data_IF_557937260510
#
_entry.id   IF_557937260510
#
_cell.length_a   1.000
_cell.length_b   1.000
_cell.length_c   1.000
_cell.angle_alpha   90.00
_cell.angle_beta   90.00
_cell.angle_gamma   90.00
#
_symmetry.space_group_name_H-M   'P 1'
#
loop_
_entity.id
_entity.type
_entity.pdbx_description
1 polymer ?
#
# COMPACT_ATOMS: atom_id res chain seq x y z
N UNK A 1 37.03 25.30 -40.07
CA UNK A 1 37.41 24.30 -40.51
C UNK A 1 38.78 24.02 -39.23
N UNK A 2 38.76 23.03 -38.80
CA UNK A 2 40.00 22.40 -37.93
C UNK A 2 39.62 21.60 -37.11
N UNK A 3 39.26 20.07 -37.18
CA UNK A 3 39.04 19.10 -36.49
C UNK A 3 40.56 18.84 -36.28
N UNK A 4 40.82 18.24 -34.93
CA UNK A 4 42.65 17.82 -34.47
C UNK A 4 41.85 16.81 -33.61
N UNK A 5 42.28 15.56 -34.41
CA UNK A 5 42.11 14.35 -33.92
C UNK A 5 43.09 14.15 -32.80
N UNK A 6 42.61 13.70 -32.07
CA UNK A 6 43.15 12.95 -30.55
C UNK A 6 43.09 11.27 -31.04
N UNK A 7 44.55 11.01 -31.05
CA UNK A 7 44.93 9.38 -30.97
C UNK A 7 44.39 8.75 -29.50
N UNK A 8 43.47 8.13 -29.18
CA UNK A 8 43.55 7.16 -28.25
C UNK A 8 44.83 6.37 -28.22
N UNK A 9 45.86 6.26 -27.29
CA UNK A 9 46.56 5.67 -27.21
C UNK A 9 45.52 4.08 -26.40
N UNK A 10 45.49 2.83 -27.40
CA UNK A 10 45.30 1.47 -26.43
C UNK A 10 46.15 1.53 -25.10
N UNK A 11 45.87 1.19 -24.20
CA UNK A 11 46.56 0.78 -22.86
C UNK A 11 45.99 -0.48 -22.86
N UNK A 12 47.48 -1.50 -23.43
CA UNK A 12 47.05 -2.76 -23.17
C UNK A 12 47.28 -3.41 -21.90
N UNK A 13 45.95 -3.89 -21.42
CA UNK A 13 45.85 -4.53 -20.18
C UNK A 13 46.78 -5.70 -19.73
N UNK A 14 47.85 -5.58 -18.97
CA UNK A 14 48.97 -6.50 -18.63
C UNK A 14 47.67 -7.34 -17.80
N UNK A 15 47.74 -8.89 -18.17
CA UNK A 15 46.80 -9.53 -17.24
C UNK A 15 48.06 -10.33 -16.08
N UNK A 16 48.08 -9.51 -15.22
CA UNK A 16 48.78 -9.59 -13.86
C UNK A 16 48.03 -11.60 -13.35
N UNK A 17 48.51 -12.73 -13.48
CA UNK A 17 47.65 -14.04 -12.45
C UNK A 17 48.31 -14.05 -11.35
N UNK A 18 47.67 -13.12 -10.61
CA UNK A 18 47.69 -13.37 -9.13
C UNK A 18 47.38 -14.79 -8.45
N UNK A 19 47.76 -15.96 -8.08
CA UNK A 19 47.06 -17.11 -6.84
C UNK A 19 45.39 -17.37 -7.08
N UNK A 20 45.03 -17.47 -7.16
CA UNK A 20 43.38 -17.56 -6.58
C UNK A 20 43.54 -17.75 -5.46
N UNK A 21 43.35 -17.61 -4.15
CA UNK A 21 43.03 -18.19 -2.92
C UNK A 21 42.13 -18.75 -2.96
N UNK A 22 42.50 -20.24 -2.50
CA UNK A 22 41.62 -21.42 -2.39
C UNK A 22 40.69 -20.84 -1.19
N UNK A 23 39.60 -19.86 -1.32
CA UNK A 23 38.48 -19.99 -0.34
C UNK A 23 37.73 -21.34 -0.54
N UNK A 24 38.33 -22.41 0.56
CA UNK A 24 37.61 -23.21 1.25
C UNK A 24 36.29 -22.52 1.55
N UNK A 25 35.15 -22.99 0.99
CA UNK A 25 33.47 -22.72 1.28
C UNK A 25 33.78 -23.41 2.54
N UNK A 26 33.57 -22.81 3.74
CA UNK A 26 32.97 -22.92 5.20
C UNK A 26 31.88 -22.98 4.52
N UNK A 27 31.30 -24.52 4.80
CA UNK A 27 29.67 -24.54 4.97
C UNK A 27 29.09 -23.74 6.15
N UNK A 28 28.43 -22.75 5.65
CA UNK A 28 27.84 -22.13 6.83
C UNK A 28 26.96 -22.84 8.10
N UNK A 29 27.45 -22.55 9.19
CA UNK A 29 27.02 -23.83 10.39
C UNK A 29 25.47 -24.00 9.97
N UNK A 30 25.01 -25.03 10.08
CA UNK A 30 23.43 -25.03 9.78
C UNK A 30 22.65 -24.49 11.07
N UNK A 31 22.52 -23.03 10.73
CA UNK A 31 21.75 -22.49 11.61
C UNK A 31 20.22 -23.00 11.70
N UNK A 32 20.65 -23.74 13.13
CA UNK A 32 18.91 -24.22 13.68
C UNK A 32 18.12 -22.70 13.03
N UNK A 33 16.83 -22.99 12.90
CA UNK A 33 15.62 -22.51 12.17
C UNK A 33 15.12 -21.32 13.27
N UNK A 34 15.78 -21.67 14.30
CA UNK A 34 15.20 -20.93 15.45
C UNK A 34 15.96 -19.38 16.10
N UNK A 35 16.40 -19.07 15.43
CA UNK A 35 17.15 -18.19 15.47
C UNK A 35 16.31 -16.51 16.12
N UNK A 36 14.34 -16.91 15.17
CA UNK A 36 13.57 -15.71 15.33
C UNK A 36 12.91 -16.28 16.93
N UNK A 37 12.75 -15.14 17.20
CA UNK A 37 11.91 -15.28 18.18
C UNK A 37 10.39 -16.18 18.07
N UNK A 38 9.92 -16.59 18.89
CA UNK A 38 9.28 -17.46 18.14
C UNK A 38 7.62 -16.35 18.09
N UNK A 39 6.99 -16.75 16.71
CA UNK A 39 6.05 -15.95 16.07
C UNK A 39 4.46 -16.50 16.98
N UNK A 40 4.24 -15.86 18.18
CA UNK A 40 3.07 -16.07 18.51
C UNK A 40 2.00 -16.02 18.03
N UNK A 41 1.90 -15.12 17.25
CA UNK A 41 0.47 -14.43 16.31
C UNK A 41 0.15 -15.00 15.10
N UNK A 42 1.60 -16.14 14.40
CA UNK A 42 1.09 -16.47 13.04
C UNK A 42 0.72 -15.95 11.77
N UNK A 43 1.01 -14.46 12.18
CA UNK A 43 0.15 -13.45 11.11
C UNK A 43 1.55 -12.36 10.89
N UNK A 44 2.57 -12.83 11.58
CA UNK A 44 3.84 -11.86 11.39
C UNK A 44 4.47 -11.15 9.93
N UNK A 45 4.47 -11.93 9.35
CA UNK A 45 4.97 -11.86 7.71
C UNK A 45 6.43 -11.63 7.84
N UNK A 46 7.34 -12.11 8.68
CA UNK A 46 8.60 -11.95 8.46
C UNK A 46 9.08 -13.09 8.92
N UNK A 47 8.90 -14.04 9.98
CA UNK A 47 9.46 -15.39 10.48
C UNK A 47 9.11 -16.53 9.46
N UNK A 48 10.21 -16.97 9.64
CA UNK A 48 9.97 -18.79 8.44
C UNK A 48 8.78 -19.21 8.39
N UNK A 49 7.91 -19.06 9.74
CA UNK A 49 6.83 -20.04 9.82
C UNK A 49 5.85 -18.98 8.79
N UNK A 50 5.99 -18.14 9.00
CA UNK A 50 5.05 -17.41 8.21
C UNK A 50 5.13 -17.02 6.92
N UNK A 51 6.16 -16.80 6.29
CA UNK A 51 7.08 -16.84 5.37
C UNK A 51 6.73 -17.68 4.49
N UNK A 52 6.54 -19.27 5.21
CA UNK A 52 5.68 -20.43 4.31
C UNK A 52 4.78 -20.53 4.12
N UNK A 53 3.57 -20.16 4.56
CA UNK A 53 2.41 -19.56 4.24
C UNK A 53 2.10 -19.04 3.09
N UNK A 54 2.26 -20.19 2.05
CA UNK A 54 1.45 -19.88 0.51
C UNK A 54 0.08 -19.69 0.14
N UNK A 55 -0.75 -19.51 1.84
CA UNK A 55 -1.91 -19.38 1.27
C UNK A 55 -2.52 -18.21 0.81
N UNK A 56 -1.71 -17.11 0.58
CA UNK A 56 -2.12 -16.06 -0.38
C UNK A 56 -2.29 -16.07 -1.80
N UNK A 57 -2.26 -17.65 -2.26
CA UNK A 57 -2.78 -17.80 -3.56
C UNK A 57 -4.10 -17.82 -4.08
N UNK A 58 -5.05 -17.56 -3.18
CA UNK A 58 -6.49 -17.91 -3.23
C UNK A 58 -6.55 -16.57 -3.38
N UNK A 59 -6.28 -15.16 -3.11
CA UNK A 59 -6.69 -14.05 -2.78
C UNK A 59 -6.03 -12.71 -4.34
N UNK A 60 -6.65 -12.32 -4.62
CA UNK A 60 -6.59 -11.20 -5.90
C UNK A 60 -5.28 -10.41 -5.47
N UNK A 61 -4.51 -10.20 -6.56
CA UNK A 61 -2.98 -9.50 -6.23
C UNK A 61 -2.97 -8.27 -5.36
N UNK A 62 -4.49 -7.21 -5.77
CA UNK A 62 -4.57 -6.29 -4.84
C UNK A 62 -5.04 -6.08 -3.32
N UNK A 63 -5.58 -7.62 -3.13
CA UNK A 63 -6.29 -7.80 -1.74
C UNK A 63 -4.59 -8.32 -0.82
N UNK A 64 -3.67 -9.02 -1.76
CA UNK A 64 -2.14 -9.36 -1.17
C UNK A 64 -1.43 -8.51 -0.53
N UNK A 65 -1.27 -6.81 -1.39
CA UNK A 65 -0.75 -5.80 -1.73
C UNK A 65 -1.18 -5.24 -0.42
N UNK A 66 -2.29 -5.59 0.16
CA UNK A 66 -2.96 -4.65 1.25
C UNK A 66 -2.92 -5.08 2.93
N UNK A 67 -2.80 -6.31 2.68
CA UNK A 67 -2.63 -7.67 3.93
C UNK A 67 -0.78 -6.96 4.34
N UNK A 68 -0.13 -6.99 3.05
CA UNK A 68 1.52 -6.99 3.59
C UNK A 68 1.38 -5.00 3.47
N UNK A 69 1.03 -4.54 3.19
CA UNK A 69 0.91 -3.11 3.83
C UNK A 69 0.40 -2.96 5.63
N UNK A 70 -0.42 -3.81 5.70
CA UNK A 70 -0.88 -3.66 7.24
C UNK A 70 0.19 -4.51 7.78
N UNK A 71 0.54 -5.72 7.44
CA UNK A 71 1.84 -5.99 8.13
C UNK A 71 2.84 -5.36 8.29
N UNK A 72 3.64 -4.52 7.78
CA UNK A 72 4.67 -3.80 7.01
C UNK A 72 4.40 -2.65 8.10
N UNK A 73 3.09 -1.74 8.28
CA UNK A 73 2.92 -0.75 8.73
C UNK A 73 3.06 -0.80 10.61
N UNK A 74 2.37 -2.57 11.20
CA UNK A 74 2.46 -2.73 12.11
C UNK A 74 1.29 -1.78 12.56
N UNK A 75 0.80 -1.85 13.98
CA UNK A 75 -0.76 -1.47 14.83
C UNK A 75 -0.37 -0.27 15.52
N UNK A 76 0.74 0.24 15.58
CA UNK A 76 1.13 1.44 16.24
C UNK A 76 0.80 2.62 15.06
N UNK A 77 1.24 2.37 13.91
CA UNK A 77 1.55 3.49 12.84
C UNK A 77 0.28 3.37 12.11
N UNK A 78 -0.43 2.22 12.15
CA UNK A 78 -1.98 2.28 11.52
C UNK A 78 -2.88 3.20 12.57
N UNK A 79 -2.96 2.92 13.57
CA UNK A 79 -3.97 4.16 14.76
C UNK A 79 -3.43 5.05 14.58
N UNK A 80 -1.43 5.90 14.10
CA UNK A 80 -1.34 7.07 14.35
C UNK A 80 -1.93 7.16 12.70
N UNK A 81 -1.89 6.89 12.09
CA UNK A 81 -2.80 6.83 10.37
C UNK A 81 -4.25 7.70 10.80
N UNK A 82 -4.64 6.68 11.41
CA UNK A 82 -6.65 6.41 11.50
C UNK A 82 -6.99 7.60 12.09
N UNK A 83 -6.11 8.10 13.48
CA UNK A 83 -6.06 9.42 13.88
C UNK A 83 -6.15 10.91 12.66
N UNK A 84 -4.91 10.90 12.34
CA UNK A 84 -5.08 11.68 11.05
C UNK A 84 -6.02 11.48 10.08
N UNK A 85 -6.42 10.16 9.60
CA UNK A 85 -7.35 10.08 8.85
C UNK A 85 -8.89 10.30 8.93
N UNK A 86 -8.97 10.09 10.43
CA UNK A 86 -10.53 10.56 11.33
C UNK A 86 -10.18 12.03 10.91
N UNK A 87 -9.49 13.07 11.29
CA UNK A 87 -9.65 14.40 11.61
C UNK A 87 -9.79 14.88 10.17
N UNK A 88 -9.36 14.71 8.85
CA UNK A 88 -8.96 14.60 7.42
C UNK A 88 -10.67 14.47 6.93
N UNK A 89 -11.03 13.21 7.25
CA UNK A 89 -12.44 13.51 7.05
C UNK A 89 -13.65 13.97 7.58
N UNK A 90 -13.39 14.19 8.71
CA UNK A 90 -14.28 15.48 9.50
C UNK A 90 -13.98 16.37 9.14
N UNK A 91 -12.97 17.04 8.63
CA UNK A 91 -12.88 18.60 7.87
C UNK A 91 -13.31 18.67 6.54
N UNK A 92 -13.20 18.01 5.99
CA UNK A 92 -13.44 17.26 4.15
C UNK A 92 -14.98 16.90 4.35
N UNK A 93 -16.06 16.28 5.36
CA UNK A 93 -16.87 16.34 5.72
C UNK A 93 -17.62 17.71 6.37
N UNK A 94 -17.11 18.22 7.26
CA UNK A 94 -17.69 19.92 7.22
C UNK A 94 -17.12 20.94 6.35
N UNK A 95 -15.88 20.78 5.77
CA UNK A 95 -16.53 22.15 4.34
C UNK A 95 -16.97 21.16 3.38
N UNK A 96 -17.98 20.40 2.97
CA UNK A 96 -18.56 19.97 2.04
C UNK A 96 -20.14 19.59 2.47
N UNK A 97 -20.15 20.39 3.59
CA UNK A 97 -21.67 20.02 4.28
C UNK A 97 -22.07 17.91 4.45
N UNK A 98 -21.28 17.47 4.21
CA UNK A 98 -21.50 15.67 4.06
C UNK A 98 -21.61 15.45 5.64
N UNK A 99 -23.01 14.71 5.05
CA UNK A 99 -23.17 13.99 6.93
C UNK A 99 -23.62 12.90 6.56
N UNK A 100 -24.29 12.43 5.46
CA UNK A 100 -24.70 10.95 5.07
C UNK A 100 -24.67 10.73 3.51
N UNK A 101 -24.74 9.49 3.24
CA UNK A 101 -25.08 8.74 1.56
C UNK A 101 -26.03 10.01 1.10
N UNK A 102 -27.33 10.10 1.73
CA UNK A 102 -28.32 10.56 1.22
C UNK A 102 -28.39 12.31 1.46
N UNK A 103 -27.50 12.71 2.60
CA UNK A 103 -27.40 13.98 3.06
C UNK A 103 -26.21 14.64 2.95
N UNK A 104 -25.81 14.66 1.83
CA UNK A 104 -24.10 14.98 1.24
C UNK A 104 -23.86 16.55 0.80
N UNK A 105 -24.82 17.48 0.83
CA UNK A 105 -24.96 18.67 1.28
C UNK A 105 -24.22 19.09 -0.04
N UNK A 106 -23.03 19.97 0.11
CA UNK A 106 -22.45 20.63 -1.03
C UNK A 106 -21.64 19.53 -1.53
N UNK A 107 -21.19 18.53 -1.48
CA UNK A 107 -20.50 17.41 -1.93
C UNK A 107 -20.95 17.35 -3.27
N UNK A 108 -19.83 17.29 -4.18
CA UNK A 108 -20.48 17.24 -5.81
C UNK A 108 -20.32 15.50 -6.08
N UNK A 109 -21.63 15.67 -6.51
CA UNK A 109 -22.18 13.73 -7.17
C UNK A 109 -20.78 13.83 -7.88
N UNK A 110 -20.97 14.52 -9.21
CA UNK A 110 -19.84 14.21 -10.18
C UNK A 110 -18.54 14.89 -9.77
N UNK A 111 -17.24 14.65 -9.87
CA UNK A 111 -16.03 15.06 -9.81
C UNK A 111 -15.17 15.00 -10.97
N UNK A 112 -14.59 15.49 -11.63
CA UNK A 112 -13.51 15.48 -13.35
C UNK A 112 -12.41 15.63 -12.29
N UNK A 113 -11.40 14.74 -12.25
CA UNK A 113 -9.97 14.50 -12.29
C UNK A 113 -9.35 14.20 -13.00
N UNK A 114 -8.26 14.70 -13.80
CA UNK A 114 -8.02 15.10 -15.06
C UNK A 114 -8.94 14.45 -15.99
N UNK A 115 -8.62 13.25 -16.57
CA UNK A 115 -9.38 12.61 -17.35
C UNK A 115 -10.82 11.88 -17.60
N UNK A 116 -10.65 11.36 -15.92
CA UNK A 116 -11.43 10.45 -15.24
C UNK A 116 -12.45 11.33 -14.57
N UNK A 117 -14.01 10.86 -14.38
CA UNK A 117 -15.28 11.35 -14.29
C UNK A 117 -15.40 10.46 -13.02
N UNK A 118 -15.59 10.55 -11.66
CA UNK A 118 -16.12 10.23 -10.44
C UNK A 118 -17.10 10.53 -10.03
N UNK A 119 -18.01 9.31 -9.95
CA UNK A 119 -19.42 10.05 -9.32
C UNK A 119 -19.51 9.35 -8.04
N UNK A 120 -19.87 10.16 -7.20
CA UNK A 120 -20.04 9.82 -5.45
C UNK A 120 -21.59 8.44 -5.22
N UNK A 121 -21.23 7.66 -4.53
CA UNK A 121 -21.57 6.82 -3.96
C UNK A 121 -22.77 7.60 -3.25
N UNK A 122 -24.29 7.62 -3.45
CA UNK A 122 -25.84 8.15 -2.71
C UNK A 122 -26.26 7.24 -1.84
N UNK A 123 -25.55 6.29 -1.65
CA UNK A 123 -26.56 4.80 -0.90
C UNK A 123 -25.48 4.12 -0.17
N UNK A 124 -26.06 3.41 1.30
CA UNK A 124 -25.11 3.07 2.56
C UNK A 124 -24.61 1.91 1.37
N UNK A 125 -23.20 1.58 1.38
CA UNK A 125 -22.42 0.77 0.54
C UNK A 125 -21.69 -0.39 1.49
N UNK A 126 -20.93 -1.18 0.88
CA UNK A 126 -20.15 -1.70 1.30
C UNK A 126 -18.75 -1.74 0.67
N UNK A 127 -18.62 -0.70 0.35
CA UNK A 127 -17.49 -0.29 -0.91
C UNK A 127 -16.08 0.54 0.44
N UNK A 128 -14.81 0.35 -0.31
CA UNK A 128 -13.73 0.62 0.53
C UNK A 128 -13.00 1.11 -0.51
N UNK A 129 -12.26 2.51 -0.04
CA UNK A 129 -11.75 3.04 -1.14
C UNK A 129 -10.38 2.27 -1.11
N UNK A 130 -9.95 2.00 -2.43
CA UNK A 130 -8.69 1.46 -2.97
C UNK A 130 -7.44 1.67 -2.79
N UNK A 131 -7.29 2.88 -2.25
CA UNK A 131 -6.30 3.79 -2.00
C UNK A 131 -5.29 2.75 -0.68
N UNK A 132 -4.47 2.06 -1.05
CA UNK A 132 -3.83 1.27 0.04
C UNK A 132 -3.86 1.51 1.68
N UNK A 133 -3.67 2.57 1.68
CA UNK A 133 -3.59 2.93 3.54
C UNK A 133 -4.91 3.26 4.39
N UNK A 134 -6.33 3.73 3.04
CA UNK A 134 -7.30 3.41 3.45
C UNK A 134 -7.94 2.25 3.33
N UNK A 135 -7.25 1.28 2.64
CA UNK A 135 -7.61 -0.23 2.61
C UNK A 135 -6.73 -0.78 4.10
N UNK A 136 -5.57 -0.58 4.27
CA UNK A 136 -4.98 -1.13 5.85
C UNK A 136 -5.73 -0.55 6.98
N UNK A 137 -6.08 0.33 7.08
CA UNK A 137 -7.37 1.02 7.88
C UNK A 137 -8.63 0.42 8.13
N UNK A 138 -9.25 0.11 7.06
CA UNK A 138 -10.25 -0.65 6.70
C UNK A 138 -10.23 -1.95 7.19
N UNK A 139 -9.01 -2.81 7.31
CA UNK A 139 -8.92 -3.95 7.64
C UNK A 139 -8.52 -4.47 9.08
N UNK A 140 -7.85 -2.98 9.97
CA UNK A 140 -7.47 -3.28 11.20
C UNK A 140 -8.50 -2.62 11.75
N UNK A 141 -10.04 -2.49 11.31
CA UNK A 141 -11.29 -2.36 12.16
C UNK A 141 -12.34 -3.28 12.45
N UNK A 142 -12.75 -3.07 13.27
CA UNK A 142 -13.83 -4.21 13.56
C UNK A 142 -15.04 -3.85 12.80
N UNK A 143 -15.73 -5.48 12.48
CA UNK A 143 -16.83 -5.58 12.03
C UNK A 143 -17.81 -4.23 11.85
N UNK A 144 -17.98 -4.13 13.43
CA UNK A 144 -19.19 -3.37 13.50
C UNK A 144 -19.11 -2.12 13.18
N UNK A 145 -17.64 -1.15 13.50
CA UNK A 145 -17.28 -0.29 13.03
C UNK A 145 -17.28 -0.06 11.18
N UNK A 146 -16.79 -0.84 10.83
CA UNK A 146 -16.75 -1.51 9.29
C UNK A 146 -18.79 -1.32 8.71
N UNK A 147 -19.30 -1.71 9.16
CA UNK A 147 -21.01 -1.52 9.32
C UNK A 147 -21.93 -0.59 9.33
N UNK A 148 -20.92 0.00 10.24
CA UNK A 148 -21.54 1.28 10.69
C UNK A 148 -21.18 2.83 10.36
N UNK A 149 -19.94 3.08 10.61
CA UNK A 149 -19.52 3.89 9.98
C UNK A 149 -19.13 4.06 8.10
N UNK A 150 -18.13 3.06 8.11
CA UNK A 150 -17.32 3.25 6.15
C UNK A 150 -18.11 2.79 5.78
N UNK A 151 -19.48 2.55 5.65
CA UNK A 151 -20.81 2.40 4.82
C UNK A 151 -21.54 3.38 4.52
N UNK A 152 -21.23 4.56 5.41
CA UNK A 152 -21.66 5.83 5.25
C UNK A 152 -20.66 6.88 4.69
N UNK A 153 -18.95 6.54 4.38
CA UNK A 153 -17.86 7.52 4.05
C UNK A 153 -18.50 7.64 2.75
N UNK A 154 -17.91 9.16 2.41
CA UNK A 154 -18.38 9.59 0.91
C UNK A 154 -17.00 8.98 -0.13
N UNK A 155 -17.76 7.86 -0.52
CA UNK A 155 -16.95 7.06 -1.54
C UNK A 155 -16.97 7.82 -2.80
N UNK A 156 -16.59 7.65 -3.68
CA UNK A 156 -16.50 8.48 -5.47
C UNK A 156 -16.11 6.95 -6.29
N UNK A 157 -17.15 6.55 -7.33
CA UNK A 157 -16.14 5.38 -8.24
C UNK A 157 -15.98 6.49 -9.79
N UNK A 158 -14.89 6.27 -10.26
CA UNK A 158 -14.53 5.95 -11.57
C UNK A 158 -15.60 5.37 -12.20
N UNK A 159 -15.96 6.54 -13.27
CA UNK A 159 -16.92 5.71 -14.63
C UNK A 159 -15.95 4.97 -15.44
N UNK A 160 -14.80 5.28 -15.95
CA UNK A 160 -13.72 4.69 -16.39
C UNK A 160 -12.94 3.65 -16.24
N UNK A 161 -12.48 3.39 -15.13
CA UNK A 161 -11.70 2.34 -13.88
C UNK A 161 -12.69 2.12 -13.03
N UNK A 162 -12.73 0.68 -12.97
CA UNK A 162 -13.16 0.11 -11.54
C UNK A 162 -12.16 0.44 -10.40
N UNK A 163 -12.28 1.72 -9.72
CA UNK A 163 -11.38 2.07 -8.53
C UNK A 163 -12.35 3.06 -8.23
N UNK A 164 -12.30 2.80 -6.81
CA UNK A 164 -13.24 3.45 -5.60
C UNK A 164 -12.51 4.51 -4.71
N UNK A 165 -12.70 5.57 -4.33
CA UNK A 165 -11.66 6.32 -3.56
C UNK A 165 -12.50 7.16 -2.99
N UNK A 166 -12.11 7.34 -1.52
CA UNK A 166 -13.13 8.29 -0.65
C UNK A 166 -12.49 9.41 -0.86
N UNK A 167 -13.33 10.56 -0.54
CA UNK A 167 -13.42 11.86 -0.94
C UNK A 167 -12.31 12.60 -0.04
N UNK A 168 -11.58 12.09 0.62
CA UNK A 168 -10.02 12.80 1.17
C UNK A 168 -9.16 12.25 0.40
N UNK A 169 -9.51 11.30 -0.40
CA UNK A 169 -8.23 10.55 -1.34
C UNK A 169 -8.58 11.31 -2.89
N UNK A 170 -9.41 11.51 -2.89
CA UNK A 170 -10.14 12.32 -4.35
C UNK A 170 -9.29 13.98 -4.08
N UNK A 171 -9.73 14.38 -3.30
CA UNK A 171 -9.33 15.72 -2.64
C UNK A 171 -7.67 16.06 -2.58
N UNK A 172 -7.23 14.92 -2.94
CA UNK A 172 -5.47 14.75 -2.37
C UNK A 172 -4.98 14.42 -4.25
N UNK A 173 -5.94 13.96 -5.03
CA UNK A 173 -5.44 13.65 -6.26
C UNK A 173 -5.30 15.02 -7.53
#
# INVERSE_FOLDING_TARGET
MGFQKRKFQHYKKKQIQGPKPDIKEKKAPKCDVYSAAPCFSGECGLCANCCRNNDSSKLQERERRYKDMSKIMGKNLIEEYRDVYNKRINTWAKRKGYTDPFLYGYAKEKIKVGSETYTLCNKVHSDVCDDPYCRALYTSTDEYTQKTRYSKYPIYTSDTRDIKLCGVCIDRM
#
